data_IF_038431794178
#
_entry.id   IF_038431794178
#
_cell.length_a   1.000
_cell.length_b   1.000
_cell.length_c   1.000
_cell.angle_alpha   90.00
_cell.angle_beta   90.00
_cell.angle_gamma   90.00
#
_symmetry.space_group_name_H-M   'P 1'
#
loop_
_entity.id
_entity.type
_entity.pdbx_description
1 polymer ?
#
# COMPACT_ATOMS: atom_id res chain seq x y z
N UNK A 1 1.32 -28.87 4.52
CA UNK A 1 0.13 -28.34 5.75
C UNK A 1 -1.51 -28.24 5.03
N UNK A 2 -2.35 -28.55 5.46
CA UNK A 2 -3.76 -28.30 4.81
C UNK A 2 -4.67 -27.15 5.40
N UNK A 3 -4.11 -26.41 4.97
CA UNK A 3 -4.58 -24.67 4.93
C UNK A 3 -5.98 -24.64 4.39
N UNK A 4 -6.83 -24.01 5.36
CA UNK A 4 -8.29 -23.65 4.76
C UNK A 4 -8.66 -22.56 4.01
N UNK A 5 -7.57 -21.43 4.64
CA UNK A 5 -7.42 -20.13 4.15
C UNK A 5 -5.82 -19.99 3.90
N UNK A 6 -6.18 -18.85 3.10
CA UNK A 6 -5.08 -18.00 2.35
C UNK A 6 -5.24 -16.21 2.36
N UNK A 7 -4.65 -15.84 3.66
CA UNK A 7 -4.79 -14.20 3.56
C UNK A 7 -3.93 -13.29 2.24
N UNK A 8 -3.92 -12.27 1.73
CA UNK A 8 -2.86 -11.55 0.84
C UNK A 8 -2.74 -10.13 1.24
N UNK A 9 -1.92 -9.89 1.69
CA UNK A 9 -1.37 -8.43 1.19
C UNK A 9 -1.45 -8.33 0.09
N UNK A 10 -1.95 -6.99 -0.19
CA UNK A 10 -2.22 -5.80 -1.90
C UNK A 10 -0.59 -5.78 -2.17
N UNK A 11 -0.43 -4.32 -2.07
CA UNK A 11 0.90 -3.68 -1.97
C UNK A 11 2.02 -4.56 -1.74
N UNK A 12 3.03 -4.56 -3.07
CA UNK A 12 4.60 -5.33 -2.67
C UNK A 12 3.87 -6.56 -2.60
N UNK A 13 2.67 -7.19 -2.31
CA UNK A 13 2.64 -8.61 -2.14
C UNK A 13 1.92 -9.14 -3.90
N UNK A 14 0.80 -8.88 -4.21
CA UNK A 14 0.06 -9.04 -5.49
C UNK A 14 0.62 -8.12 -6.62
N UNK A 15 0.28 -6.62 -6.06
CA UNK A 15 0.71 -5.71 -6.98
C UNK A 15 2.03 -5.00 -6.57
N UNK A 16 2.80 -4.64 -7.48
CA UNK A 16 4.09 -4.21 -7.52
C UNK A 16 3.74 -2.45 -7.41
N UNK A 17 3.40 -1.66 -6.46
CA UNK A 17 3.18 -0.76 -5.87
C UNK A 17 4.12 -0.03 -5.88
N UNK A 18 5.29 -0.26 -5.11
CA UNK A 18 7.05 0.44 -5.16
C UNK A 18 6.99 1.00 -6.35
N UNK A 19 6.73 -0.34 -7.89
CA UNK A 19 7.03 0.33 -8.51
C UNK A 19 6.68 1.24 -9.96
N UNK A 20 5.04 1.41 -9.34
CA UNK A 20 3.98 2.30 -9.71
C UNK A 20 4.18 3.08 -9.18
N UNK A 21 4.46 3.65 -8.06
CA UNK A 21 5.12 4.70 -7.45
C UNK A 21 6.47 5.37 -7.90
N UNK A 22 7.46 4.53 -7.96
CA UNK A 22 8.67 5.13 -8.21
C UNK A 22 8.36 6.13 -10.04
N UNK A 23 7.98 4.91 -10.97
CA UNK A 23 7.74 5.58 -11.80
C UNK A 23 6.90 6.48 -12.38
N UNK A 24 5.55 6.84 -11.61
CA UNK A 24 4.96 8.24 -11.54
C UNK A 24 5.84 9.02 -10.69
N UNK A 25 7.25 9.26 -9.91
CA UNK A 25 7.69 10.20 -9.35
C UNK A 25 8.90 10.19 -10.76
N UNK A 26 9.72 9.31 -11.60
CA UNK A 26 10.50 9.71 -12.31
C UNK A 26 9.80 10.16 -13.94
N UNK A 27 8.24 9.99 -13.95
CA UNK A 27 8.04 10.51 -15.07
C UNK A 27 7.10 12.33 -14.45
N UNK A 28 6.83 12.42 -13.52
CA UNK A 28 6.83 14.07 -12.48
C UNK A 28 7.96 14.60 -12.98
N UNK A 29 8.69 14.03 -12.09
CA UNK A 29 10.27 14.73 -12.39
C UNK A 29 10.90 14.98 -13.09
N UNK A 30 10.63 14.44 -14.14
CA UNK A 30 11.22 14.83 -15.81
C UNK A 30 10.50 15.74 -16.02
N UNK A 31 9.05 16.08 -16.18
CA UNK A 31 8.69 17.08 -16.25
C UNK A 31 8.86 18.15 -15.80
N UNK A 32 9.00 18.28 -14.96
CA UNK A 32 9.84 19.35 -13.76
C UNK A 32 11.22 19.79 -14.03
N UNK A 33 12.29 18.73 -14.55
CA UNK A 33 13.46 19.01 -15.14
C UNK A 33 13.35 20.02 -16.38
N UNK A 34 12.25 19.68 -17.61
CA UNK A 34 12.03 20.36 -18.65
C UNK A 34 11.25 21.60 -18.33
N UNK A 35 10.60 21.74 -17.34
CA UNK A 35 9.93 23.20 -17.22
C UNK A 35 11.26 23.80 -16.61
N UNK A 36 11.84 23.47 -15.76
CA UNK A 36 12.12 24.53 -14.41
C UNK A 36 14.41 23.99 -14.68
N UNK A 37 14.75 23.26 -15.12
CA UNK A 37 15.97 22.75 -15.22
C UNK A 37 16.27 21.91 -14.03
N UNK A 38 15.88 21.88 -13.42
CA UNK A 38 15.84 20.93 -11.95
C UNK A 38 16.59 19.23 -11.95
N UNK A 39 17.59 19.01 -11.20
CA UNK A 39 17.69 17.62 -11.01
C UNK A 39 16.75 16.60 -10.87
N UNK A 40 16.02 15.51 -11.81
CA UNK A 40 14.59 14.89 -11.52
C UNK A 40 14.90 13.67 -9.83
N UNK A 41 16.37 13.64 -10.36
CA UNK A 41 16.46 12.33 -8.71
C UNK A 41 16.92 13.49 -7.31
N UNK A 42 17.32 14.76 -7.33
CA UNK A 42 17.03 15.80 -6.67
C UNK A 42 16.02 16.01 -5.92
N UNK A 43 15.02 16.37 -7.46
CA UNK A 43 13.63 16.82 -6.90
C UNK A 43 13.15 15.61 -6.45
N UNK A 44 13.16 14.46 -6.42
CA UNK A 44 12.22 13.37 -5.89
C UNK A 44 12.58 13.36 -4.83
N UNK A 45 14.33 13.22 -4.52
CA UNK A 45 14.53 13.31 -2.38
C UNK A 45 13.67 14.52 -1.83
N UNK A 46 14.08 15.25 -2.36
CA UNK A 46 12.89 16.83 -1.74
C UNK A 46 11.71 16.27 -1.50
N UNK A 47 10.52 16.51 -2.34
CA UNK A 47 9.34 16.02 -2.53
C UNK A 47 9.38 14.93 -1.43
N UNK A 48 9.41 13.83 -1.56
CA UNK A 48 9.72 12.64 -0.51
C UNK A 48 9.73 13.25 0.48
N UNK A 49 10.91 14.21 0.75
CA UNK A 49 11.09 14.66 2.41
C UNK A 49 10.05 15.39 2.61
N UNK A 50 9.84 16.41 2.13
CA UNK A 50 8.92 17.42 2.03
C UNK A 50 7.58 16.88 2.86
N UNK A 51 7.15 16.26 1.78
CA UNK A 51 5.66 15.66 1.91
C UNK A 51 5.72 14.49 2.94
N UNK A 52 6.66 14.19 3.85
CA UNK A 52 6.39 13.35 4.77
C UNK A 52 6.28 14.45 6.02
N UNK A 53 7.29 15.43 5.86
CA UNK A 53 6.99 16.39 7.21
C UNK A 53 5.78 17.14 6.93
N UNK A 54 5.08 17.66 5.85
CA UNK A 54 3.89 17.81 5.90
C UNK A 54 2.93 16.95 6.15
N UNK A 55 3.09 15.84 5.82
CA UNK A 55 1.83 14.95 6.21
C UNK A 55 1.41 14.70 8.09
N UNK A 56 2.97 14.50 8.51
CA UNK A 56 2.86 14.53 9.78
C UNK A 56 2.88 15.39 10.61
N UNK A 57 2.58 16.78 9.95
CA UNK A 57 1.93 18.07 10.72
C UNK A 57 0.50 18.17 10.73
N UNK A 58 -0.22 17.17 10.01
CA UNK A 58 -2.02 16.53 10.13
C UNK A 58 -2.01 16.36 11.51
N UNK A 59 -3.21 17.20 11.58
CA UNK A 59 -4.13 16.55 13.31
C UNK A 59 -4.76 14.84 12.34
N UNK A 60 -4.94 14.90 11.42
CA UNK A 60 -5.10 13.50 10.69
C UNK A 60 -4.06 12.79 10.95
N UNK A 61 -2.85 12.48 11.21
CA UNK A 61 -1.27 11.62 10.93
C UNK A 61 -1.50 10.62 12.07
N UNK A 62 -2.30 10.78 13.24
CA UNK A 62 -2.84 9.43 14.31
C UNK A 62 -3.51 8.47 13.09
N UNK A 63 -4.71 8.94 12.71
CA UNK A 63 -5.54 8.49 12.15
C UNK A 63 -4.97 7.30 11.00
N UNK A 64 -3.90 8.16 10.12
CA UNK A 64 -3.55 7.68 8.81
C UNK A 64 -2.62 6.71 9.50
N UNK A 65 -1.37 6.78 10.50
CA UNK A 65 -1.19 5.87 11.03
C UNK A 65 -2.11 4.49 11.28
N UNK A 66 -2.70 4.61 12.55
CA UNK A 66 -3.24 3.72 12.77
C UNK A 66 -4.33 2.79 11.37
N UNK A 67 -4.24 3.58 10.63
CA UNK A 67 -5.20 3.22 9.21
C UNK A 67 -4.23 2.03 8.25
N UNK A 68 -2.90 2.85 8.14
CA UNK A 68 -1.66 2.16 7.33
C UNK A 68 -1.62 2.88 6.08
N UNK A 69 -2.39 4.33 6.03
CA UNK A 69 -1.86 5.23 4.76
C UNK A 69 -0.80 6.28 4.90
N UNK A 70 0.22 6.22 3.94
CA UNK A 70 1.12 6.37 3.99
C UNK A 70 1.54 7.68 3.41
N UNK A 71 2.34 8.65 3.66
CA UNK A 71 2.36 10.00 2.88
C UNK A 71 2.29 9.70 1.45
N UNK A 72 2.91 9.24 0.66
CA UNK A 72 2.97 8.75 -0.53
C UNK A 72 1.46 8.56 -1.35
N UNK A 73 0.99 7.87 -0.60
CA UNK A 73 -0.21 7.57 -0.83
C UNK A 73 -1.07 9.34 -0.76
N UNK A 74 -1.10 10.34 0.22
CA UNK A 74 -1.72 10.97 0.08
C UNK A 74 -1.02 12.13 -1.49
N UNK A 75 -0.07 11.93 -1.70
CA UNK A 75 -0.18 12.86 -3.09
C UNK A 75 -0.79 12.18 -4.27
N UNK A 76 -1.67 11.18 -4.12
CA UNK A 76 -2.45 10.90 -4.94
C UNK A 76 -3.72 10.58 -4.53
N UNK A 77 -4.43 10.14 -3.61
CA UNK A 77 -5.54 9.85 -2.88
C UNK A 77 -6.44 10.69 -2.88
N UNK A 78 -7.57 10.50 -3.06
CA UNK A 78 -8.72 11.37 -3.19
C UNK A 78 -9.62 11.58 -1.58
N UNK A 79 -9.65 10.51 -0.87
CA UNK A 79 -10.24 10.20 0.56
C UNK A 79 -11.84 10.37 0.30
N UNK A 80 -12.26 10.23 -0.40
CA UNK A 80 -13.68 10.56 -0.63
C UNK A 80 -14.77 9.31 0.08
N UNK A 81 -13.95 7.95 0.56
CA UNK A 81 -14.67 7.49 0.54
C UNK A 81 -14.13 6.85 2.38
N UNK A 82 -15.03 6.13 3.18
CA UNK A 82 -15.08 5.93 4.68
C UNK A 82 -15.58 6.27 5.38
N UNK A 83 -16.49 5.75 6.60
CA UNK A 83 -17.18 6.01 7.51
C UNK A 83 -16.40 6.91 8.46
N UNK A 84 -15.51 7.30 8.74
CA UNK A 84 -14.25 8.03 10.13
C UNK A 84 -14.06 9.55 9.46
N UNK A 85 -14.64 10.42 10.24
CA UNK A 85 -14.79 11.75 10.12
C UNK A 85 -13.27 12.35 9.84
N UNK A 86 -12.14 11.42 9.82
CA UNK A 86 -11.05 12.30 9.39
C UNK A 86 -10.73 11.99 7.98
N UNK A 87 -11.73 11.04 7.21
CA UNK A 87 -11.44 11.12 5.15
C UNK A 87 -12.15 12.45 4.91
N UNK A 88 -13.27 13.16 5.76
CA UNK A 88 -13.33 14.18 5.08
C UNK A 88 -12.51 15.46 5.31
N UNK A 89 -11.59 15.62 6.29
CA UNK A 89 -10.69 16.30 6.58
C UNK A 89 -9.42 16.16 5.52
N UNK A 90 -9.28 14.74 5.28
CA UNK A 90 -7.79 14.27 4.07
C UNK A 90 -8.88 14.72 3.08
N UNK A 91 -9.93 14.87 2.14
CA UNK A 91 -10.85 15.03 1.40
C UNK A 91 -10.37 16.24 1.00
N UNK A 92 -10.25 17.80 1.99
CA UNK A 92 -10.32 18.93 1.82
C UNK A 92 -8.53 19.21 1.82
N UNK A 93 -8.10 18.66 2.28
CA UNK A 93 -6.60 19.27 2.22
C UNK A 93 -5.46 18.81 1.70
N UNK A 94 -5.63 17.37 0.94
CA UNK A 94 -5.35 16.16 -0.28
C UNK A 94 -4.78 17.52 -1.71
N UNK A 95 -5.57 18.37 -1.90
CA UNK A 95 -5.47 19.15 -3.07
C UNK A 95 -3.90 19.67 -2.73
N UNK A 96 -4.01 20.75 -1.73
CA UNK A 96 -3.27 21.43 -0.88
C UNK A 96 -2.16 20.80 -0.52
N UNK A 97 -2.10 19.81 -0.21
CA UNK A 97 -1.13 19.07 0.01
C UNK A 97 0.05 18.41 -0.72
N UNK A 98 -0.68 18.11 -1.48
CA UNK A 98 0.04 17.55 -3.28
C UNK A 98 0.53 18.90 -3.87
N UNK A 99 -0.06 20.02 -4.17
CA UNK A 99 0.84 20.96 -4.32
C UNK A 99 1.60 21.57 -3.87
N UNK A 100 1.78 21.67 -2.16
CA UNK A 100 2.45 22.00 -1.18
C UNK A 100 3.77 21.14 -1.11
N UNK A 101 3.71 20.18 -0.83
CA UNK A 101 4.60 19.42 -1.13
C UNK A 101 5.82 19.16 -2.49
N UNK A 102 5.10 19.39 -3.89
CA UNK A 102 5.88 19.61 -4.77
C UNK A 102 6.37 20.76 -4.72
N UNK A 103 5.64 21.99 -4.46
CA UNK A 103 6.23 23.17 -4.04
C UNK A 103 7.84 23.47 -3.82
N UNK A 104 7.40 22.61 -2.14
CA UNK A 104 8.60 22.75 -0.84
C UNK A 104 9.58 22.06 -1.59
N UNK A 105 9.38 21.24 -2.52
CA UNK A 105 10.14 20.11 -3.38
C UNK A 105 11.16 21.06 -4.10
N UNK A 106 10.32 21.66 -4.51
CA UNK A 106 10.87 23.07 -6.10
C UNK A 106 11.68 23.64 -4.92
N UNK A 107 11.11 24.52 -4.19
CA UNK A 107 11.47 25.58 -3.35
C UNK A 107 13.46 24.88 -2.46
N UNK A 108 13.12 23.54 -2.26
CA UNK A 108 14.52 22.88 -1.20
C UNK A 108 15.84 23.04 -2.73
N UNK A 109 15.06 23.31 -4.29
CA UNK A 109 16.38 22.92 -5.02
C UNK A 109 16.30 24.80 -5.69
N UNK A 110 16.32 25.48 -4.96
CA UNK A 110 16.50 27.08 -5.54
C UNK A 110 14.62 27.68 -6.15
N UNK A 111 14.31 27.08 -6.55
CA UNK A 111 13.06 27.23 -7.99
C UNK A 111 11.77 27.46 -6.85
N UNK A 112 11.84 28.60 -7.01
CA UNK A 112 9.88 29.23 -5.95
C UNK A 112 8.95 29.34 -6.91
N UNK A 113 8.96 28.39 -7.69
CA UNK A 113 7.60 28.67 -8.61
C UNK A 113 6.06 27.49 -7.85
N UNK A 114 5.26 28.35 -7.06
CA UNK A 114 4.11 27.51 -6.89
C UNK A 114 3.16 27.16 -7.70
N UNK A 115 2.89 27.75 -8.94
CA UNK A 115 2.02 27.06 -10.37
C UNK A 115 2.52 26.12 -10.44
N UNK A 116 4.27 25.80 -10.85
CA UNK A 116 4.38 24.93 -11.50
C UNK A 116 4.41 23.87 -9.90
N UNK A 117 4.75 23.99 -9.00
CA UNK A 117 4.13 23.05 -7.69
C UNK A 117 2.67 22.52 -7.93
N UNK A 118 1.75 23.59 -7.93
CA UNK A 118 0.42 23.08 -8.00
C UNK A 118 0.11 22.05 -8.89
N UNK A 119 0.34 22.22 -10.53
CA UNK A 119 0.33 21.78 -12.02
C UNK A 119 1.37 20.17 -11.54
N UNK A 120 2.80 19.94 -10.73
CA UNK A 120 2.86 18.88 -10.84
C UNK A 120 2.18 17.90 -9.53
N UNK A 121 1.79 18.04 -8.76
CA UNK A 121 0.76 17.73 -7.83
C UNK A 121 -0.21 16.89 -8.03
N UNK A 122 -0.69 17.70 -9.48
CA UNK A 122 -2.16 17.34 -10.11
C UNK A 122 -1.15 16.27 -10.73
N UNK A 123 -0.73 16.43 -11.20
CA UNK A 123 0.25 15.65 -12.66
C UNK A 123 0.53 14.15 -12.34
N UNK A 124 1.30 14.10 -10.91
CA UNK A 124 1.02 13.34 -10.38
C UNK A 124 0.57 12.20 -9.83
N UNK A 125 -0.48 12.42 -9.30
CA UNK A 125 -1.60 11.31 -9.55
C UNK A 125 -2.01 11.37 -10.85
N UNK A 126 -2.02 12.06 -11.65
CA UNK A 126 -2.47 12.03 -13.09
C UNK A 126 -1.76 10.41 -13.62
N UNK A 127 -0.60 10.56 -13.67
CA UNK A 127 0.29 9.33 -14.14
C UNK A 127 0.65 8.24 -13.41
N UNK A 128 0.23 8.32 -12.25
CA UNK A 128 -0.05 6.88 -10.73
C UNK A 128 -1.08 6.44 -11.21
N UNK A 129 -2.12 7.18 -11.79
CA UNK A 129 -3.14 6.18 -11.93
C UNK A 129 -3.09 5.24 -13.28
N UNK A 130 -2.41 5.54 -14.23
CA UNK A 130 -2.20 5.17 -15.90
C UNK A 130 -1.13 3.57 -15.45
N UNK A 131 -0.51 3.63 -13.97
CA UNK A 131 0.47 2.44 -13.35
C UNK A 131 -0.07 1.71 -12.67
N UNK A 132 -0.07 0.53 -13.14
CA UNK A 132 -1.12 -1.12 -12.88
C UNK A 132 -0.23 -2.29 -12.70
N UNK A 133 0.81 -1.89 -12.24
CA UNK A 133 1.57 -3.48 -12.23
C UNK A 133 0.80 -4.31 -11.04
N UNK A 134 1.18 -5.84 -11.67
CA UNK A 134 0.68 -6.64 -11.01
C UNK A 134 2.37 -7.48 -10.84
N UNK A 135 2.79 -8.48 -10.09
CA UNK A 135 3.91 -9.45 -9.93
C UNK A 135 3.26 -10.40 -11.21
N UNK A 136 4.86 -10.97 -11.53
CA UNK A 136 4.33 -11.59 -13.07
C UNK A 136 3.64 -13.01 -12.42
N UNK A 137 4.13 -13.42 -11.07
CA UNK A 137 3.39 -14.35 -10.47
C UNK A 137 1.93 -14.63 -10.41
N UNK A 138 1.55 -13.69 -9.86
CA UNK A 138 0.43 -13.44 -9.03
C UNK A 138 -0.66 -14.17 -9.79
N UNK A 139 -1.39 -14.13 -11.01
CA UNK A 139 -2.30 -14.90 -11.72
C UNK A 139 -2.00 -16.62 -11.56
N UNK A 140 -0.54 -16.95 -11.90
CA UNK A 140 -0.90 -17.84 -11.57
C UNK A 140 -0.76 -18.88 -10.45
N UNK A 141 -0.49 -18.36 -9.19
CA UNK A 141 -0.47 -18.11 -7.84
C UNK A 141 -1.82 -18.57 -7.45
N UNK A 142 -2.57 -17.75 -7.70
CA UNK A 142 -4.18 -17.40 -7.49
C UNK A 142 -5.37 -18.26 -8.14
N UNK A 143 -4.84 -18.87 -9.35
CA UNK A 143 -4.97 -19.93 -10.10
C UNK A 143 -4.84 -20.81 -9.47
N UNK A 144 -3.75 -21.64 -9.03
CA UNK A 144 -3.48 -22.60 -8.28
C UNK A 144 -4.28 -22.91 -6.75
N UNK A 145 -4.53 -21.54 -6.24
CA UNK A 145 -4.97 -21.88 -5.27
C UNK A 145 -6.38 -21.62 -4.88
N UNK A 146 -7.34 -21.15 -6.14
CA UNK A 146 -8.45 -20.72 -6.05
C UNK A 146 -9.38 -21.86 -6.35
N UNK A 147 -10.66 -22.41 -5.52
CA UNK A 147 -10.95 -23.50 -5.44
C UNK A 147 -10.56 -24.49 -4.34
N UNK A 148 -9.50 -24.57 -4.32
CA UNK A 148 -8.93 -25.54 -3.12
C UNK A 148 -8.66 -24.74 -1.37
N UNK A 149 -8.83 -23.77 -1.55
CA UNK A 149 -8.49 -22.97 -0.26
C UNK A 149 -9.80 -21.81 -0.29
N UNK A 150 -9.80 -21.35 0.52
CA UNK A 150 -10.67 -19.97 0.67
C UNK A 150 -9.69 -18.55 0.55
N UNK A 151 -9.65 -17.46 -0.09
CA UNK A 151 -9.11 -16.72 -0.32
C UNK A 151 -9.48 -15.30 -0.03
N UNK A 152 -8.80 -14.48 0.74
CA UNK A 152 -8.67 -13.31 1.28
C UNK A 152 -7.77 -12.20 1.42
N UNK A 153 -7.98 -11.02 0.77
CA UNK A 153 -7.76 -9.75 0.62
C UNK A 153 -7.53 -9.08 1.90
N UNK A 154 -6.24 -8.77 2.62
CA UNK A 154 -6.11 -8.07 3.89
C UNK A 154 -5.23 -6.88 3.59
N UNK A 155 -5.57 -5.53 3.05
CA UNK A 155 -4.96 -4.80 2.92
C UNK A 155 -4.93 -3.49 3.89
N UNK A 156 -4.18 -2.79 3.93
CA UNK A 156 -4.00 -1.34 5.03
C UNK A 156 -4.26 -0.25 3.62
N UNK A 157 -4.77 0.95 4.05
CA UNK A 157 -5.00 1.92 3.20
C UNK A 157 -6.51 2.52 3.28
N UNK A 158 -7.06 3.28 2.51
CA UNK A 158 -8.08 4.19 2.43
C UNK A 158 -9.08 3.22 1.07
N UNK A 159 -10.51 3.64 1.66
CA UNK A 159 -11.28 2.65 0.73
C UNK A 159 -11.25 3.18 -0.46
N UNK A 160 -11.19 4.19 -1.06
CA UNK A 160 -11.40 4.53 -2.69
C UNK A 160 -9.95 3.99 -2.84
N UNK A 161 -9.12 4.47 -2.60
CA UNK A 161 -7.67 4.46 -3.24
C UNK A 161 -7.22 2.66 -3.21
N UNK A 162 -7.40 2.06 -2.27
CA UNK A 162 -7.38 0.50 -2.52
C UNK A 162 -8.42 -0.04 -3.56
N UNK A 163 -9.78 0.41 -3.71
CA UNK A 163 -10.71 0.41 -5.23
C UNK A 163 -9.87 0.58 -6.06
N UNK A 164 -9.43 1.87 -5.71
CA UNK A 164 -8.94 2.16 -7.23
C UNK A 164 -7.68 1.49 -8.00
N UNK A 165 -6.51 0.94 -7.24
CA UNK A 165 -5.42 0.19 -7.27
C UNK A 165 -6.40 -0.99 -8.17
N UNK A 166 -7.73 -1.49 -7.27
CA UNK A 166 -8.35 -2.94 -7.68
C UNK A 166 -8.94 -2.84 -9.50
N UNK A 167 -9.37 -1.43 -9.36
CA UNK A 167 -9.94 -1.03 -10.36
C UNK A 167 -9.08 -0.93 -11.59
N UNK A 168 -7.61 -0.45 -11.42
CA UNK A 168 -6.50 -0.63 -12.01
C UNK A 168 -5.83 -2.44 -13.23
N UNK A 169 -6.54 -3.30 -12.00
CA UNK A 169 -6.25 -4.65 -12.36
C UNK A 169 -7.42 -5.51 -11.95
N UNK A 170 -8.71 -5.33 -13.64
CA UNK A 170 -9.90 -6.15 -12.46
C UNK A 170 -9.76 -7.15 -12.68
N UNK A 171 -8.62 -8.18 -12.76
CA UNK A 171 -8.69 -9.38 -13.13
C UNK A 171 -8.90 -10.03 -11.48
N UNK A 172 -8.17 -9.21 -10.84
CA UNK A 172 -7.09 -9.53 -9.15
C UNK A 172 -8.89 -9.75 -8.26
N UNK A 173 -9.72 -8.90 -8.24
CA UNK A 173 -10.64 -9.05 -7.23
C UNK A 173 -11.74 -10.23 -6.99
N UNK A 174 -12.21 -10.85 -8.54
CA UNK A 174 -12.67 -12.02 -8.38
C UNK A 174 -12.29 -13.07 -7.86
N UNK A 175 -10.69 -13.09 -7.57
CA UNK A 175 -10.53 -14.11 -6.88
C UNK A 175 -10.61 -14.37 -5.20
N UNK A 176 -10.98 -13.32 -4.76
CA UNK A 176 -11.06 -13.29 -3.04
C UNK A 176 -12.53 -13.63 -3.01
N UNK A 177 -12.86 -14.12 -1.87
CA UNK A 177 -14.34 -14.66 -1.69
C UNK A 177 -14.64 -13.27 -0.45
N UNK A 178 -13.57 -12.43 0.32
CA UNK A 178 -13.82 -11.14 1.20
C UNK A 178 -12.31 -10.59 0.80
N UNK A 179 -12.62 -9.18 0.53
CA UNK A 179 -11.59 -8.16 0.73
C UNK A 179 -11.77 -7.04 2.05
N UNK A 180 -11.22 -6.99 2.72
CA UNK A 180 -11.20 -6.16 3.96
C UNK A 180 -9.75 -4.84 4.23
N UNK A 181 -10.35 -3.45 3.53
CA UNK A 181 -9.14 -2.72 3.45
C UNK A 181 -9.73 -2.13 4.91
N UNK A 182 -8.21 -1.94 5.99
CA UNK A 182 -8.18 -1.07 7.01
C UNK A 182 -9.17 0.11 7.31
N UNK A 183 -8.87 0.88 6.23
CA UNK A 183 -9.90 2.35 6.23
C UNK A 183 -11.94 2.20 6.46
N UNK A 184 -12.38 1.04 5.69
CA UNK A 184 -13.36 0.36 6.06
C UNK A 184 -13.51 -0.33 6.86
N UNK A 185 -12.67 -0.56 7.78
CA UNK A 185 -12.46 -1.50 9.39
C UNK A 185 -12.35 -0.89 10.04
N UNK A 186 -11.40 0.67 9.85
CA UNK A 186 -11.45 1.14 11.05
C UNK A 186 -9.85 1.03 11.64
N UNK A 187 -9.49 0.17 11.98
CA UNK A 187 -8.43 -0.61 12.09
C UNK A 187 -7.27 -0.87 10.96
N UNK A 188 -6.25 -0.78 10.71
CA UNK A 188 -5.05 -1.30 9.84
C UNK A 188 -4.12 -2.16 10.56
N UNK A 189 -3.49 -3.51 10.15
CA UNK A 189 -2.60 -4.88 10.10
C UNK A 189 -1.34 -3.69 10.62
N UNK A 190 -0.75 -3.55 12.10
CA UNK A 190 -0.50 -5.44 12.69
C UNK A 190 -1.55 -5.38 14.04
N UNK A 191 -2.61 -4.57 13.78
CA UNK A 191 -3.84 -4.44 15.10
C UNK A 191 -4.28 -6.07 14.77
N UNK A 192 -4.31 -6.74 15.98
CA UNK A 192 -4.87 -8.04 16.08
C UNK A 192 -6.90 -8.24 15.27
N UNK A 193 -7.19 -7.01 15.64
CA UNK A 193 -8.49 -7.42 15.94
C UNK A 193 -8.82 -7.58 13.93
N UNK A 194 -8.49 -6.97 13.69
CA UNK A 194 -8.59 -6.96 11.81
C UNK A 194 -8.26 -8.15 11.08
N UNK A 195 -7.59 -9.10 12.20
CA UNK A 195 -6.62 -10.63 12.08
C UNK A 195 -8.11 -11.13 11.93
N UNK A 196 -8.74 -11.15 13.48
CA UNK A 196 -9.69 -11.82 13.93
C UNK A 196 -10.86 -11.64 13.71
N UNK A 197 -11.09 -10.30 12.81
CA UNK A 197 -12.19 -10.64 11.76
C UNK A 197 -11.97 -11.02 10.51
N UNK A 198 -11.33 -11.27 10.43
CA UNK A 198 -10.99 -11.93 8.83
C UNK A 198 -11.14 -13.01 9.33
N UNK A 199 -10.56 -13.92 9.96
CA UNK A 199 -10.79 -15.64 9.97
C UNK A 199 -12.06 -15.58 10.40
N UNK A 200 -13.10 -14.78 11.03
CA UNK A 200 -14.33 -14.82 11.41
C UNK A 200 -15.33 -14.70 9.90
N UNK A 201 -14.71 -13.93 9.41
CA UNK A 201 -15.78 -13.91 7.92
C UNK A 201 -15.28 -14.78 7.38
N UNK A 202 -13.90 -16.10 7.09
CA UNK A 202 -14.05 -17.24 6.68
C UNK A 202 -14.50 -18.08 7.55
N UNK A 203 -14.77 -18.03 8.65
CA UNK A 203 -15.39 -19.51 9.38
C UNK A 203 -14.06 -20.17 9.76
N UNK A 204 -13.08 -19.90 10.41
CA UNK A 204 -12.05 -20.91 10.43
C UNK A 204 -11.74 -20.14 11.57
N UNK A 205 -10.41 -21.62 12.25
CA UNK A 205 -9.69 -21.02 13.17
C UNK A 205 -8.09 -20.24 12.72
N UNK A 206 -7.58 -19.53 13.37
CA UNK A 206 -6.16 -18.92 12.99
C UNK A 206 -5.42 -19.49 12.37
N UNK A 207 -5.34 -20.84 13.36
CA UNK A 207 -3.77 -22.00 13.05
C UNK A 207 -4.32 -22.79 11.36
N UNK A 208 -5.37 -22.51 11.16
CA UNK A 208 -6.15 -22.71 9.86
C UNK A 208 -5.91 -22.11 8.78
N UNK A 209 -5.96 -20.53 9.06
CA UNK A 209 -5.12 -19.44 7.87
C UNK A 209 -3.69 -19.81 7.62
N UNK A 210 -3.50 -18.58 6.59
CA UNK A 210 -1.66 -18.22 6.95
C UNK A 210 -1.57 -17.01 5.95
N UNK A 211 -1.13 -16.05 6.93
CA UNK A 211 -0.92 -14.68 5.75
C UNK A 211 0.13 -14.92 5.24
N UNK A 212 0.19 -14.05 3.97
CA UNK A 212 0.78 -13.88 2.86
C UNK A 212 1.16 -12.22 2.54
N UNK A 213 2.44 -11.75 3.09
CA UNK A 213 2.79 -10.60 2.64
C UNK A 213 4.37 -10.10 2.62
N UNK A 214 4.51 -8.72 2.33
CA UNK A 214 5.75 -8.36 2.75
C UNK A 214 6.80 -7.76 3.59
N UNK A 215 5.32 -7.07 4.39
CA UNK A 215 5.84 -6.64 5.69
C UNK A 215 6.16 -6.98 7.09
N UNK A 216 6.93 -7.16 7.72
CA UNK A 216 7.21 -7.92 8.61
C UNK A 216 6.28 -7.18 9.98
N UNK A 217 6.16 -5.79 9.85
CA UNK A 217 5.73 -5.05 10.88
C UNK A 217 4.17 -5.08 10.91
N UNK A 218 3.57 -5.30 9.53
CA UNK A 218 2.29 -5.23 9.74
C UNK A 218 1.67 -6.61 9.18
N UNK A 219 2.06 -7.40 8.15
CA UNK A 219 1.35 -8.94 7.89
C UNK A 219 2.02 -9.97 9.06
N UNK A 220 3.08 -10.39 8.82
CA UNK A 220 4.12 -11.08 10.28
C UNK A 220 3.15 -10.74 11.48
N UNK A 221 3.63 -9.20 11.89
CA UNK A 221 3.68 -9.18 13.34
C UNK A 221 2.46 -9.53 13.56
N UNK A 222 1.17 -8.76 12.74
CA UNK A 222 -0.31 -9.10 13.03
C UNK A 222 -0.47 -10.42 12.94
N UNK A 223 -0.35 -11.44 11.87
CA UNK A 223 -1.10 -12.74 12.27
C UNK A 223 0.06 -12.96 13.29
N UNK A 224 1.29 -13.31 13.43
CA UNK A 224 1.29 -13.68 14.73
C UNK A 224 0.96 -13.50 16.04
N UNK A 225 0.28 -11.99 15.99
CA UNK A 225 -0.59 -12.18 17.39
C UNK A 225 -1.55 -12.90 17.67
N UNK A 226 -2.38 -13.46 16.62
CA UNK A 226 -3.26 -14.30 16.65
C UNK A 226 -3.19 -16.00 17.10
N UNK A 227 -1.95 -16.23 16.50
CA UNK A 227 -1.37 -17.42 16.24
C UNK A 227 -1.66 -18.09 14.86
N UNK A 228 -1.58 -17.19 13.94
CA UNK A 228 -1.72 -17.74 12.45
C UNK A 228 -0.63 -17.90 11.93
N UNK A 229 -0.12 -18.97 10.85
CA UNK A 229 1.19 -18.96 10.34
C UNK A 229 1.41 -18.22 9.44
N UNK A 230 2.37 -17.37 8.31
CA UNK A 230 2.66 -16.53 8.29
C UNK A 230 3.68 -17.14 7.05
N UNK A 231 3.63 -16.04 5.97
CA UNK A 231 4.71 -16.17 4.75
C UNK A 231 5.37 -14.95 4.49
N UNK A 232 6.53 -14.85 4.89
CA UNK A 232 7.57 -13.20 4.54
C UNK A 232 7.48 -13.03 3.23
N UNK A 233 7.19 -12.45 2.03
CA UNK A 233 7.62 -12.39 0.72
C UNK A 233 9.03 -11.53 1.21
N UNK A 234 10.42 -11.81 1.12
CA UNK A 234 11.32 -10.49 1.33
C UNK A 234 11.89 -10.44 -0.24
N UNK A 235 11.24 -9.43 -1.11
CA UNK A 235 11.87 -9.35 -2.47
C UNK A 235 13.24 -9.02 -2.85
N UNK A 236 13.45 -8.13 -1.44
CA UNK A 236 14.57 -7.45 -1.88
C UNK A 236 15.69 -7.74 -0.37
N UNK A 237 15.84 -8.81 0.22
CA UNK A 237 17.05 -9.92 0.57
C UNK A 237 17.27 -8.92 2.11
N UNK A 238 16.27 -8.49 2.43
CA UNK A 238 16.11 -7.36 3.70
C UNK A 238 16.79 -8.70 4.78
N UNK A 239 17.24 -7.97 6.07
CA UNK A 239 17.22 -8.99 7.31
C UNK A 239 16.16 -8.67 8.07
N UNK A 240 15.79 -9.98 9.13
CA UNK A 240 14.59 -10.15 9.63
C UNK A 240 15.22 -8.70 11.44
N UNK A 241 16.50 -8.87 11.46
CA UNK A 241 16.44 -7.51 12.43
C UNK A 241 15.73 -8.51 13.66
N UNK A 242 15.56 -7.23 14.32
CA UNK A 242 14.61 -7.35 15.57
C UNK A 242 13.24 -7.38 15.43
N UNK A 243 12.70 -8.01 14.22
CA UNK A 243 11.07 -7.90 14.09
C UNK A 243 10.84 -9.60 14.56
N UNK A 244 9.87 -9.48 14.98
CA UNK A 244 9.03 -10.89 14.77
C UNK A 244 9.31 -12.13 13.91
N UNK A 245 9.94 -13.29 13.64
CA UNK A 245 10.24 -13.74 12.92
C UNK A 245 9.22 -14.58 11.83
N UNK A 246 9.26 -14.43 10.91
CA UNK A 246 8.19 -14.96 10.12
C UNK A 246 8.25 -16.72 10.36
N UNK A 247 7.20 -17.34 9.89
CA UNK A 247 6.87 -19.18 10.34
C UNK A 247 7.92 -19.38 8.83
N UNK A 248 7.67 -18.76 7.96
CA UNK A 248 8.21 -19.14 6.33
C UNK A 248 8.78 -17.46 5.27
N UNK A 249 10.03 -17.75 4.99
CA UNK A 249 10.49 -17.06 4.10
C UNK A 249 10.53 -17.35 2.94
N UNK A 250 10.19 -16.84 1.90
CA UNK A 250 10.72 -16.68 0.50
C UNK A 250 10.53 -15.38 -0.70
N UNK A 251 11.21 -15.35 -1.74
CA UNK A 251 11.37 -14.40 -2.51
C UNK A 251 10.80 -14.44 -3.41
N UNK A 252 10.19 -15.52 -4.13
CA UNK A 252 9.29 -15.43 -4.98
C UNK A 252 7.53 -15.51 -4.28
N UNK A 253 6.90 -14.96 -4.96
CA UNK A 253 5.36 -15.09 -4.78
C UNK A 253 4.97 -16.60 -4.92
N UNK A 254 5.28 -17.35 -6.11
CA UNK A 254 5.15 -18.74 -6.40
C UNK A 254 5.31 -19.80 -5.70
N UNK A 255 6.31 -19.83 -4.76
CA UNK A 255 7.26 -20.21 -3.97
C UNK A 255 6.45 -20.91 -2.72
N UNK A 256 5.12 -19.85 -2.72
CA UNK A 256 4.21 -20.14 -1.37
C UNK A 256 3.36 -21.75 -1.77
N UNK A 257 3.18 -21.94 -3.12
CA UNK A 257 2.55 -23.02 -3.34
C UNK A 257 2.95 -24.75 -2.94
N UNK A 258 4.28 -24.25 -2.18
CA UNK A 258 4.91 -25.69 -2.03
C UNK A 258 4.77 -25.53 -0.26
N UNK A 259 4.32 -24.98 0.18
CA UNK A 259 3.91 -24.38 1.57
C UNK A 259 2.39 -24.55 1.83
N UNK A 260 1.94 -23.41 1.20
CA UNK A 260 0.38 -23.98 1.33
C UNK A 260 -0.70 -25.21 1.31
#
# INVERSE_FOLDING_TARGET
MNKKAVLFDLDDTLLWDERSVQEAFDMTCREAAEAAGVDPKALELAVRKEARALYESYETFPFTQMIGINPFEGLWGNFREGAAPEFRIMERIAPQYRAESWTRGLRALGVDDPELGAKLGERFPAIRRTLAYVYEETYEVLDALKGNVKLLLLTNGSPDLQKEKLTGVPKLAPYFDHIIISGDFGRGKPDPSIFRHAVELLGIDPSEGIMIGDKLTTDILGSSRIGMDNIWINHHGAEIGEHVPPKHTVTRLKDILSIV
#
